data_IF_989243215472
#
_entry.id   IF_989243215472
#
_cell.length_a   1.000
_cell.length_b   1.000
_cell.length_c   1.000
_cell.angle_alpha   90.00
_cell.angle_beta   90.00
_cell.angle_gamma   90.00
#
_symmetry.space_group_name_H-M   'P 1'
#
loop_
_entity.id
_entity.type
_entity.pdbx_description
1 polymer ?
#
# COMPACT_ATOMS: atom_id res chain seq x y z
N UNK A 1 -28.13 8.68 -53.22
CA UNK A 1 -27.19 9.72 -53.05
C UNK A 1 -27.04 9.23 -51.34
N UNK A 2 -27.52 8.00 -50.93
CA UNK A 2 -27.88 8.09 -49.29
C UNK A 2 -27.26 6.85 -48.88
N UNK A 3 -26.10 5.92 -49.37
CA UNK A 3 -25.36 4.40 -49.02
C UNK A 3 -24.14 4.72 -48.82
N UNK A 4 -23.73 5.66 -48.85
CA UNK A 4 -22.25 6.29 -48.71
C UNK A 4 -21.62 6.95 -46.76
N UNK A 5 -22.72 7.50 -46.49
CA UNK A 5 -22.53 8.07 -45.08
C UNK A 5 -22.57 6.69 -43.93
N UNK A 6 -22.96 6.20 -44.34
CA UNK A 6 -23.21 4.78 -43.21
C UNK A 6 -22.36 4.18 -42.91
N UNK A 7 -21.42 4.07 -44.05
CA UNK A 7 -20.11 3.05 -44.15
C UNK A 7 -18.92 4.04 -43.52
N UNK A 8 -19.07 5.36 -43.26
CA UNK A 8 -17.93 5.80 -42.84
C UNK A 8 -18.31 5.54 -41.23
N UNK A 9 -19.28 5.58 -40.95
CA UNK A 9 -19.76 5.98 -39.43
C UNK A 9 -19.14 4.60 -38.51
N UNK A 10 -19.31 3.57 -39.14
CA UNK A 10 -18.83 2.12 -38.22
C UNK A 10 -17.06 1.94 -38.41
N UNK A 11 -16.51 2.67 -39.05
CA UNK A 11 -15.49 2.71 -38.73
C UNK A 11 -14.76 3.54 -38.09
N UNK A 12 -15.34 4.74 -37.26
CA UNK A 12 -14.82 5.15 -36.24
C UNK A 12 -15.08 5.10 -35.22
N UNK A 13 -16.17 4.06 -35.00
CA UNK A 13 -16.29 3.49 -33.80
C UNK A 13 -15.43 2.42 -33.33
N UNK A 14 -14.54 1.60 -34.17
CA UNK A 14 -13.98 1.10 -33.62
C UNK A 14 -12.35 1.56 -33.12
N UNK A 15 -12.56 2.72 -33.55
CA UNK A 15 -10.95 3.13 -33.16
C UNK A 15 -10.97 3.97 -31.47
N UNK A 16 -12.21 3.95 -30.81
CA UNK A 16 -12.43 4.06 -29.39
C UNK A 16 -12.60 2.82 -28.57
N UNK A 17 -12.02 1.61 -29.01
CA UNK A 17 -11.30 0.84 -27.99
C UNK A 17 -9.94 1.11 -28.08
N UNK A 18 -9.47 2.46 -27.23
CA UNK A 18 -8.67 2.54 -26.27
C UNK A 18 -8.32 1.11 -25.43
N UNK A 19 -7.64 0.26 -25.38
CA UNK A 19 -7.32 -0.96 -24.39
C UNK A 19 -6.75 -0.45 -23.35
N UNK A 20 -7.58 0.00 -22.24
CA UNK A 20 -7.27 0.19 -21.17
C UNK A 20 -5.56 -1.09 -20.91
N UNK A 21 -4.83 -0.50 -21.59
CA UNK A 21 -3.78 -1.64 -21.77
C UNK A 21 -2.98 -1.07 -20.39
N UNK A 22 -3.39 -2.13 -18.97
CA UNK A 22 -2.32 -2.45 -17.77
C UNK A 22 -0.97 -2.09 -18.17
N UNK A 23 -0.51 -1.17 -17.21
CA UNK A 23 0.78 -1.19 -17.21
C UNK A 23 1.09 -1.64 -16.69
N UNK A 24 2.30 -2.63 -17.19
CA UNK A 24 3.75 -3.57 -16.97
C UNK A 24 4.49 -3.08 -16.38
N UNK A 25 4.62 -3.49 -15.14
CA UNK A 25 5.69 -2.81 -14.35
C UNK A 25 7.12 -3.48 -13.80
N UNK A 26 8.44 -2.83 -14.40
CA UNK A 26 9.44 -4.08 -14.09
C UNK A 26 9.93 -3.78 -12.36
N UNK A 27 10.50 -4.76 -12.17
CA UNK A 27 11.13 -4.89 -10.86
C UNK A 27 11.88 -3.81 -10.16
N UNK A 28 12.72 -3.64 -10.89
CA UNK A 28 13.89 -2.08 -10.46
C UNK A 28 13.38 -1.09 -11.28
N UNK A 29 11.79 -0.88 -11.73
CA UNK A 29 11.41 0.44 -12.08
C UNK A 29 11.11 1.44 -10.59
N UNK A 30 12.13 2.58 -11.01
CA UNK A 30 11.11 3.82 -9.96
C UNK A 30 9.89 4.10 -10.20
N UNK A 31 8.80 3.77 -8.89
CA UNK A 31 7.68 3.93 -9.36
C UNK A 31 7.73 5.49 -8.54
N UNK A 32 8.05 6.34 -7.76
CA UNK A 32 7.76 7.38 -6.91
C UNK A 32 9.78 7.74 -6.41
N UNK A 33 9.60 8.95 -5.56
CA UNK A 33 10.44 9.68 -4.89
C UNK A 33 10.01 10.29 -3.87
N UNK A 34 10.13 9.44 -2.75
CA UNK A 34 9.88 10.16 -0.99
C UNK A 34 11.21 10.62 -0.29
N UNK A 35 11.21 12.00 -0.39
CA UNK A 35 12.07 12.58 0.47
C UNK A 35 13.45 12.49 -0.25
N UNK A 36 13.57 12.73 -1.50
CA UNK A 36 14.46 12.28 -1.98
C UNK A 36 15.00 10.93 -2.23
N UNK A 37 14.27 9.73 -1.95
CA UNK A 37 14.65 8.39 -1.79
C UNK A 37 13.90 7.27 -2.78
N UNK A 38 14.24 7.00 -3.60
CA UNK A 38 13.68 6.22 -4.88
C UNK A 38 12.90 5.22 -3.44
N UNK A 39 11.97 4.67 -4.65
CA UNK A 39 10.66 3.71 -4.49
C UNK A 39 10.23 2.80 -5.17
N UNK A 40 10.62 1.38 -5.46
CA UNK A 40 10.82 0.65 -7.02
C UNK A 40 10.11 -0.06 -6.30
N UNK A 41 9.43 -0.85 -7.90
CA UNK A 41 8.39 -1.75 -7.70
C UNK A 41 8.88 -3.05 -6.73
N UNK A 42 10.11 -3.54 -6.80
CA UNK A 42 10.63 -4.14 -5.64
C UNK A 42 10.07 -3.81 -4.54
N UNK A 43 10.24 -3.02 -3.81
CA UNK A 43 9.91 -2.35 -2.29
C UNK A 43 8.09 -2.80 -2.22
N UNK A 44 7.48 -2.52 -3.28
CA UNK A 44 5.83 -3.08 -3.30
C UNK A 44 5.97 -4.06 -2.77
N UNK A 45 6.20 -5.12 -4.01
CA UNK A 45 6.17 -6.43 -3.95
C UNK A 45 6.26 -7.35 -2.87
N UNK A 46 7.10 -6.79 -1.85
CA UNK A 46 7.44 -7.12 -0.46
C UNK A 46 6.00 -6.83 0.52
N UNK A 47 5.22 -6.44 -0.17
CA UNK A 47 3.45 -6.20 0.54
C UNK A 47 2.44 -6.49 -0.45
N UNK A 48 2.59 -6.83 -1.48
CA UNK A 48 1.39 -6.92 -2.37
C UNK A 48 1.55 -7.14 -3.90
N UNK A 49 1.03 -8.18 -4.47
CA UNK A 49 0.81 -8.52 -6.00
C UNK A 49 0.84 -7.40 -6.71
N UNK A 50 1.68 -6.90 -7.94
CA UNK A 50 1.00 -5.39 -8.94
C UNK A 50 0.53 -5.88 -10.60
N UNK A 51 -0.43 -7.50 -10.50
CA UNK A 51 -0.66 -8.29 -11.59
C UNK A 51 -2.01 -7.19 -11.60
N UNK A 52 -2.99 -6.44 -10.93
CA UNK A 52 -4.08 -6.15 -11.14
C UNK A 52 -4.52 -4.42 -10.37
N UNK A 53 -4.91 -3.93 -11.22
CA UNK A 53 -5.04 -2.44 -10.83
C UNK A 53 -3.68 -2.31 -9.69
N UNK A 54 -2.62 -2.11 -10.50
CA UNK A 54 -1.19 -1.98 -10.44
C UNK A 54 -0.96 -0.60 -9.64
N UNK A 55 -1.22 0.78 -10.31
CA UNK A 55 -1.45 2.09 -9.53
C UNK A 55 -2.04 2.26 -8.81
N UNK A 56 -3.18 1.77 -8.55
CA UNK A 56 -4.07 1.85 -7.48
C UNK A 56 -3.33 1.56 -5.81
N UNK A 57 -3.25 0.33 -6.55
CA UNK A 57 -2.24 -0.29 -4.97
C UNK A 57 -0.77 0.50 -4.88
N UNK A 58 -0.17 1.20 -5.74
CA UNK A 58 1.09 1.74 -5.42
C UNK A 58 0.45 3.02 -4.72
N UNK A 59 -0.54 3.82 -5.06
CA UNK A 59 -0.96 4.84 -4.43
C UNK A 59 -1.09 4.28 -3.48
N UNK A 60 -1.78 3.58 -3.19
CA UNK A 60 -2.77 3.37 -1.82
C UNK A 60 -1.13 2.76 -0.73
N UNK A 61 -0.53 2.24 -1.34
CA UNK A 61 0.88 1.87 -0.50
C UNK A 61 1.98 3.17 -0.07
N UNK A 62 1.81 4.11 -1.16
CA UNK A 62 2.72 5.09 -1.29
C UNK A 62 1.71 6.21 0.11
N UNK A 63 0.93 6.20 0.27
CA UNK A 63 -0.19 6.73 1.23
C UNK A 63 0.43 6.13 2.64
N UNK A 64 0.62 5.46 2.52
CA UNK A 64 1.05 4.17 3.88
C UNK A 64 2.21 4.74 4.31
N UNK A 65 3.65 4.92 3.52
CA UNK A 65 4.73 5.29 3.44
C UNK A 65 4.97 7.33 3.75
N UNK A 66 3.82 7.80 3.38
CA UNK A 66 3.83 8.97 3.34
C UNK A 66 3.43 9.33 5.29
N UNK A 67 2.61 8.52 5.33
CA UNK A 67 1.96 8.79 7.01
C UNK A 67 3.94 8.40 7.62
N UNK A 68 3.96 7.09 7.61
CA UNK A 68 4.81 6.48 8.03
C UNK A 68 6.33 7.64 7.95
N UNK A 69 6.47 7.98 7.25
CA UNK A 69 7.62 9.20 6.89
C UNK A 69 7.25 10.87 7.91
N UNK A 70 5.71 10.84 7.91
CA UNK A 70 5.05 12.26 8.66
C UNK A 70 5.26 11.56 10.14
N UNK A 71 4.71 10.45 10.53
CA UNK A 71 5.28 9.82 12.14
C UNK A 71 6.27 10.30 12.56
N UNK A 72 7.56 9.66 11.46
CA UNK A 72 8.86 9.96 11.85
C UNK A 72 9.28 11.36 11.73
N UNK A 73 9.09 12.23 11.49
CA UNK A 73 9.23 13.71 11.45
C UNK A 73 8.77 14.55 12.92
N UNK A 74 7.35 13.75 13.20
CA UNK A 74 7.12 14.29 14.43
C UNK A 74 7.93 13.49 15.78
N UNK A 75 8.68 12.28 15.70
CA UNK A 75 9.57 12.13 16.77
C UNK A 75 9.11 10.57 16.89
N UNK A 76 7.69 10.61 16.47
CA UNK A 76 7.78 8.65 16.63
C UNK A 76 8.62 7.63 16.07
N UNK A 77 8.37 7.03 17.17
CA UNK A 77 9.18 5.86 16.83
C UNK A 77 9.13 4.26 16.98
N UNK A 78 9.38 3.62 16.44
CA UNK A 78 8.88 2.09 16.37
C UNK A 78 10.14 1.44 17.26
N UNK A 79 9.81 0.74 17.96
CA UNK A 79 10.80 -0.16 18.60
C UNK A 79 10.45 -1.81 18.26
N UNK A 80 11.65 -2.56 18.15
CA UNK A 80 11.60 -4.08 17.66
C UNK A 80 10.86 -4.70 19.10
N UNK A 81 11.02 -4.06 20.38
CA UNK A 81 10.07 -4.72 20.97
C UNK A 81 8.76 -4.51 20.79
N UNK A 82 7.98 -3.39 20.62
CA UNK A 82 7.09 -2.89 20.64
C UNK A 82 6.03 -3.59 19.08
N UNK A 83 7.20 -4.15 18.27
CA UNK A 83 6.42 -5.37 17.51
C UNK A 83 6.53 -6.14 17.25
N UNK A 84 7.44 -7.09 18.45
CA UNK A 84 7.21 -8.10 18.62
C UNK A 84 6.35 -8.44 19.91
N UNK A 85 6.05 -7.85 20.75
CA UNK A 85 5.16 -7.61 21.33
C UNK A 85 3.13 -7.76 20.82
N UNK A 86 3.72 -7.03 19.47
CA UNK A 86 2.03 -6.98 18.51
C UNK A 86 2.06 -8.37 17.39
N UNK A 87 3.49 -9.12 17.05
CA UNK A 87 3.34 -10.42 16.73
C UNK A 87 2.78 -11.42 17.69
N UNK A 88 3.13 -11.74 18.58
CA UNK A 88 3.36 -11.99 20.05
C UNK A 88 1.56 -12.11 20.69
N UNK A 89 1.04 -10.92 20.70
CA UNK A 89 -0.35 -10.65 20.97
C UNK A 89 -1.51 -11.57 20.35
N UNK A 90 -1.07 -11.60 18.90
CA UNK A 90 -1.75 -12.23 18.02
C UNK A 90 -1.66 -14.11 18.12
N UNK A 91 -0.37 -14.32 18.16
CA UNK A 91 0.24 -15.61 18.28
C UNK A 91 1.51 -15.78 19.19
N UNK A 92 0.88 -16.35 20.32
CA UNK A 92 1.84 -16.22 21.76
C UNK A 92 2.62 -17.47 21.66
N UNK A 93 3.77 -16.97 21.29
CA UNK A 93 4.77 -18.01 21.51
C UNK A 93 5.46 -18.83 20.11
N UNK A 94 5.00 -18.36 19.57
CA UNK A 94 4.81 -18.68 17.93
C UNK A 94 5.78 -17.76 16.92
N UNK A 95 6.87 -18.66 16.38
CA UNK A 95 7.81 -17.87 15.51
C UNK A 95 7.42 -17.26 14.30
N UNK A 96 8.46 -16.93 13.21
CA UNK A 96 7.46 -16.63 11.80
C UNK A 96 7.32 -18.12 11.09
N UNK A 97 7.91 -18.87 11.39
CA UNK A 97 7.56 -19.92 10.63
C UNK A 97 6.35 -20.64 10.85
N UNK A 98 6.12 -20.79 12.30
CA UNK A 98 4.71 -21.19 13.15
C UNK A 98 3.40 -20.86 12.72
N UNK A 99 3.83 -19.66 12.06
CA UNK A 99 2.69 -18.43 11.70
C UNK A 99 2.44 -18.41 10.26
N UNK A 100 3.95 -18.65 9.61
CA UNK A 100 3.47 -18.88 8.01
C UNK A 100 2.85 -20.44 7.87
N UNK A 101 2.68 -21.35 8.69
CA UNK A 101 2.59 -22.50 8.58
C UNK A 101 1.03 -23.09 8.46
N UNK A 102 0.33 -21.56 9.87
CA UNK A 102 -1.03 -21.63 10.21
C UNK A 102 -1.69 -20.82 8.90
N UNK A 103 -1.16 -20.15 8.01
CA UNK A 103 -2.01 -19.42 6.90
C UNK A 103 -2.78 -20.32 6.37
N UNK A 104 -3.97 -19.74 6.20
CA UNK A 104 -5.10 -20.80 5.68
C UNK A 104 -4.76 -20.52 3.64
N UNK A 105 -3.79 -20.38 3.11
CA UNK A 105 -3.24 -20.03 1.94
C UNK A 105 -1.68 -19.52 1.67
N UNK A 106 -0.79 -20.16 1.33
CA UNK A 106 0.95 -19.46 1.23
C UNK A 106 1.21 -19.06 -0.23
N UNK A 107 0.30 -19.36 -1.13
CA UNK A 107 0.34 -19.32 -2.71
C UNK A 107 0.71 -17.91 -2.91
N UNK A 108 0.54 -16.84 -2.10
CA UNK A 108 0.79 -15.36 -1.96
C UNK A 108 2.35 -15.46 -2.46
N UNK A 109 2.68 -15.58 -1.11
CA UNK A 109 3.98 -15.58 -0.46
C UNK A 109 5.17 -16.37 -1.36
N UNK A 110 4.46 -17.58 -1.76
CA UNK A 110 5.17 -18.43 -2.30
C UNK A 110 5.49 -17.72 -3.95
N UNK A 111 4.69 -16.93 -4.36
CA UNK A 111 4.64 -16.13 -6.22
C UNK A 111 5.35 -15.31 -5.30
N UNK A 112 5.99 -14.48 -4.58
CA UNK A 112 6.17 -13.04 -3.76
C UNK A 112 7.92 -13.77 -3.69
N UNK A 113 8.02 -14.38 -3.16
CA UNK A 113 9.12 -14.80 -3.09
C UNK A 113 10.06 -15.55 -4.12
N UNK A 114 8.82 -16.05 -5.12
CA UNK A 114 9.44 -16.43 -6.42
C UNK A 114 10.39 -15.40 -7.05
N UNK A 115 9.40 -14.32 -7.26
CA UNK A 115 9.60 -13.14 -8.23
C UNK A 115 10.94 -12.28 -7.29
N UNK A 116 11.01 -12.58 -6.49
CA UNK A 116 12.18 -11.71 -5.24
C UNK A 116 13.54 -12.59 -5.71
N UNK A 117 13.36 -13.52 -5.90
CA UNK A 117 14.68 -14.59 -5.96
C UNK A 117 14.73 -14.96 -4.65
N UNK A 118 13.89 -14.69 -3.42
CA UNK A 118 13.89 -15.30 -2.02
C UNK A 118 13.47 -16.61 -1.92
N UNK A 119 13.74 -17.01 -0.69
CA UNK A 119 12.88 -18.43 0.12
C UNK A 119 11.80 -17.88 0.51
N UNK A 120 10.89 -18.83 0.75
CA UNK A 120 9.47 -18.45 1.33
C UNK A 120 9.41 -17.97 2.78
N UNK A 121 10.16 -18.57 3.36
CA UNK A 121 10.37 -18.25 4.67
C UNK A 121 11.24 -16.80 4.91
N UNK A 122 12.35 -16.40 3.96
CA UNK A 122 12.79 -15.42 3.93
C UNK A 122 11.55 -14.31 3.15
N UNK A 123 11.13 -14.13 2.82
CA UNK A 123 9.75 -13.81 2.42
C UNK A 123 9.43 -13.24 3.55
N UNK A 124 8.58 -14.27 3.76
CA UNK A 124 7.56 -14.17 4.74
C UNK A 124 7.95 -12.96 6.25
N UNK A 125 9.15 -13.29 6.71
CA UNK A 125 9.63 -12.98 7.93
C UNK A 125 10.19 -11.54 7.43
N UNK A 126 10.27 -11.15 6.08
CA UNK A 126 10.94 -9.75 5.88
C UNK A 126 8.90 -8.92 5.84
N UNK A 127 8.49 -10.00 5.00
CA UNK A 127 6.61 -9.29 4.77
C UNK A 127 6.42 -9.04 6.49
N UNK A 128 6.21 -9.69 7.24
CA UNK A 128 5.72 -9.63 8.06
C UNK A 128 6.45 -8.20 9.15
N UNK A 129 7.62 -8.13 9.40
CA UNK A 129 8.34 -7.32 9.82
C UNK A 129 8.06 -6.15 9.42
N UNK A 130 8.27 -5.52 7.83
CA UNK A 130 7.78 -4.84 7.14
C UNK A 130 6.28 -4.35 7.33
N UNK A 131 5.46 -5.16 7.54
CA UNK A 131 3.84 -4.94 7.41
C UNK A 131 3.94 -4.83 8.86
N UNK A 132 4.05 -5.07 10.20
CA UNK A 132 3.92 -4.69 11.44
C UNK A 132 4.61 -3.01 11.49
N UNK A 133 5.85 -2.67 10.96
CA UNK A 133 6.33 -2.04 11.17
C UNK A 133 5.63 -0.61 10.84
N UNK A 134 4.79 -0.90 9.25
CA UNK A 134 4.50 0.62 8.79
C UNK A 134 2.72 0.25 9.14
N UNK A 135 2.45 -0.61 9.86
CA UNK A 135 1.10 -0.91 10.53
C UNK A 135 1.25 -0.11 11.71
N UNK A 136 2.41 -0.20 12.91
CA UNK A 136 2.41 0.43 14.14
C UNK A 136 2.86 2.17 14.20
N UNK A 137 3.51 2.61 13.16
CA UNK A 137 3.69 3.75 12.48
C UNK A 137 1.99 4.55 12.25
N UNK A 138 1.29 4.02 11.64
CA UNK A 138 -0.02 4.36 11.15
C UNK A 138 -1.06 4.55 12.15
N UNK A 139 -1.04 3.54 13.27
CA UNK A 139 -1.39 3.49 14.46
C UNK A 139 -1.37 4.27 15.17
N UNK A 140 -0.10 4.80 15.39
CA UNK A 140 0.91 5.79 16.41
C UNK A 140 -0.07 7.05 15.80
N UNK A 141 0.01 7.24 14.70
CA UNK A 141 0.00 8.55 13.40
C UNK A 141 -1.34 8.79 13.73
N UNK A 142 -2.17 7.71 13.47
CA UNK A 142 -3.81 7.77 14.21
C UNK A 142 -4.27 8.03 15.30
N UNK A 143 -3.57 7.45 15.93
CA UNK A 143 -4.11 7.47 17.58
C UNK A 143 -3.48 9.34 17.74
N UNK A 144 -2.41 9.76 17.70
CA UNK A 144 -1.95 10.79 18.27
C UNK A 144 -2.79 12.29 17.46
N UNK A 145 -3.84 12.22 16.35
CA UNK A 145 -4.31 12.71 15.52
C UNK A 145 -5.67 13.22 16.01
N UNK A 146 -6.59 12.01 16.18
CA UNK A 146 -6.82 11.63 16.61
C UNK A 146 -8.22 10.60 17.02
N UNK A 147 -7.17 10.64 18.69
CA UNK A 147 -7.40 9.92 19.45
C UNK A 147 -7.84 8.20 19.27
N UNK A 148 -8.48 6.97 20.48
CA UNK A 148 -8.43 5.78 19.87
C UNK A 148 -10.09 5.73 19.85
N UNK A 149 -10.31 4.89 18.43
CA UNK A 149 -11.82 4.77 17.78
C UNK A 149 -12.42 3.80 18.84
N UNK A 150 -11.95 3.48 19.83
CA UNK A 150 -12.88 2.66 20.80
C UNK A 150 -13.11 3.67 21.84
N UNK A 151 -12.67 4.82 22.01
CA UNK A 151 -13.41 6.15 22.74
C UNK A 151 -14.92 6.69 21.82
N UNK A 152 -15.37 6.11 20.83
CA UNK A 152 -16.31 6.55 20.20
C UNK A 152 -17.63 5.58 20.69
N UNK A 153 -18.48 6.16 20.97
CA UNK A 153 -19.50 5.00 21.91
C UNK A 153 -21.05 4.75 20.93
N UNK A 154 -20.53 5.18 19.52
CA UNK A 154 -21.77 5.35 18.69
C UNK A 154 -21.51 4.75 17.21
N UNK A 155 -22.19 3.99 16.06
CA UNK A 155 -21.30 3.79 14.44
C UNK A 155 -21.61 5.47 14.64
N UNK A 156 -22.34 6.22 14.27
CA UNK A 156 -22.67 7.37 13.82
C UNK A 156 -20.85 8.22 13.90
N UNK A 157 -20.21 7.96 15.50
CA UNK A 157 -19.22 8.69 15.72
C UNK A 157 -17.84 7.93 15.60
N UNK A 158 -18.00 6.66 14.81
CA UNK A 158 -16.93 6.07 14.48
C UNK A 158 -17.07 6.34 13.01
N UNK A 159 -18.13 6.32 12.69
CA UNK A 159 -18.26 7.18 10.99
C UNK A 159 -17.44 8.33 11.04
N UNK A 160 -18.08 9.64 11.65
CA UNK A 160 -16.91 10.85 11.81
C UNK A 160 -15.58 10.56 11.86
N UNK A 161 -15.03 9.49 12.76
CA UNK A 161 -14.15 9.46 13.37
C UNK A 161 -13.16 9.17 12.20
N UNK A 162 -13.64 7.46 11.10
CA UNK A 162 -13.45 7.62 9.79
C UNK A 162 -12.92 8.48 8.79
N UNK A 163 -14.15 9.38 8.75
CA UNK A 163 -14.18 10.05 7.54
C UNK A 163 -13.02 11.09 7.66
N UNK A 164 -12.69 11.54 8.90
CA UNK A 164 -11.71 12.44 9.54
C UNK A 164 -10.25 12.22 9.15
N UNK A 165 -10.32 10.80 9.57
CA UNK A 165 -8.72 10.59 9.24
C UNK A 165 -8.71 10.33 7.86
N UNK A 166 -9.44 9.36 7.19
CA UNK A 166 -9.14 9.28 5.89
C UNK A 166 -9.33 10.77 4.96
N UNK A 167 -10.23 12.25 5.43
CA UNK A 167 -9.76 13.11 4.83
C UNK A 167 -8.24 13.56 5.28
N UNK A 168 -8.17 13.90 6.60
CA UNK A 168 -7.14 14.15 6.69
C UNK A 168 -5.95 13.42 5.98
N UNK A 169 -5.46 11.61 5.85
CA UNK A 169 -4.76 11.67 5.28
C UNK A 169 -4.39 11.48 3.42
N UNK A 170 -5.72 11.37 3.09
CA UNK A 170 -5.25 12.39 1.61
C UNK A 170 -4.97 13.50 1.19
N UNK A 171 -5.50 14.64 2.58
CA UNK A 171 -4.81 16.20 2.26
C UNK A 171 -3.49 15.75 2.87
N UNK A 172 -2.58 15.35 3.48
CA UNK A 172 -1.42 15.01 3.79
C UNK A 172 -0.67 14.47 2.67
N UNK A 173 -1.23 13.42 2.16
CA UNK A 173 -0.88 12.74 0.73
C UNK A 173 -0.67 13.70 -0.06
N UNK A 174 -1.77 14.62 -0.55
CA UNK A 174 -1.54 15.34 -1.66
C UNK A 174 -0.61 16.49 -1.21
N UNK A 175 -0.39 17.48 0.14
CA UNK A 175 0.52 18.38 0.99
C UNK A 175 1.64 17.41 0.11
N UNK A 176 2.33 16.42 0.27
CA UNK A 176 3.50 16.27 0.11
C UNK A 176 3.75 16.10 -1.50
N UNK A 177 3.35 15.50 -2.18
CA UNK A 177 2.78 16.07 -3.51
C UNK A 177 3.37 17.63 -4.05
N UNK A 178 2.59 18.71 -3.13
CA UNK A 178 2.31 19.99 -3.77
C UNK A 178 3.69 20.25 -3.48
N UNK A 179 4.06 19.77 -2.23
CA UNK A 179 5.42 20.12 -1.31
C UNK A 179 6.51 19.57 -2.37
N UNK A 180 6.89 19.06 -3.33
CA UNK A 180 7.61 18.12 -3.91
C UNK A 180 8.39 17.58 -3.05
N UNK A 181 7.93 16.59 -1.91
CA UNK A 181 8.51 15.74 -1.17
C UNK A 181 7.84 14.06 -1.61
N UNK A 182 6.99 14.27 -2.44
CA UNK A 182 6.60 13.05 -3.16
C UNK A 182 6.55 13.12 -4.70
N UNK A 183 7.23 12.55 -5.10
CA UNK A 183 7.10 12.46 -6.84
C UNK A 183 6.63 11.26 -7.18
N UNK A 184 5.71 10.95 -8.01
CA UNK A 184 5.01 9.65 -8.35
C UNK A 184 5.02 9.77 -10.17
N UNK A 185 6.04 8.37 -10.27
CA UNK A 185 6.66 8.41 -12.13
C UNK A 185 5.52 7.11 -12.86
N UNK A 186 4.54 7.22 -12.63
CA UNK A 186 3.42 6.65 -13.05
C UNK A 186 2.14 7.30 -14.17
#
# INVERSE_FOLDING_TARGET
MRTRIIRFFVLIVAFLLVACSERTFEKDETVAILNGNEIKVEDLLLYTSLEENAEEIILSHLKLKVVAEEAKSMGMTVTEEELDEAKQGIYPGSTPQERYEMLPSTEFYEQQAAILGLSTEEYYEIWEDKTQTISAYLGKYIYYKFGDINDSETEEEVKEWEDKANKHLNELFELYKKEGMLETNF
#
